data_IF_883067175518
#
_entry.id   IF_883067175518
#
_cell.length_a   1.000
_cell.length_b   1.000
_cell.length_c   1.000
_cell.angle_alpha   90.00
_cell.angle_beta   90.00
_cell.angle_gamma   90.00
#
_symmetry.space_group_name_H-M   'P 1'
#
loop_
_entity.id
_entity.type
_entity.pdbx_description
1 polymer ?
#
# COMPACT_ATOMS: atom_id res chain seq x y z
N UNK A 1 -13.22 -39.10 -20.59
CA UNK A 1 -12.50 -37.57 -19.85
C UNK A 1 -13.23 -36.88 -19.45
N UNK A 2 -12.74 -37.11 -18.13
CA UNK A 2 -13.43 -35.83 -17.13
C UNK A 2 -12.64 -34.52 -17.12
N UNK A 3 -13.85 -33.65 -17.27
CA UNK A 3 -13.03 -31.91 -17.06
C UNK A 3 -12.55 -31.98 -15.68
N UNK A 4 -11.22 -31.66 -15.20
CA UNK A 4 -10.95 -31.91 -13.89
C UNK A 4 -11.04 -30.17 -13.47
N UNK A 5 -12.06 -29.83 -12.78
CA UNK A 5 -12.24 -29.00 -11.78
C UNK A 5 -11.34 -28.07 -11.09
N UNK A 6 -10.39 -26.78 -11.94
CA UNK A 6 -9.79 -26.19 -11.04
C UNK A 6 -10.58 -25.34 -9.90
N UNK A 7 -10.53 -25.18 -8.81
CA UNK A 7 -10.84 -24.38 -7.27
C UNK A 7 -10.00 -23.31 -7.28
N UNK A 8 -11.01 -22.10 -7.74
CA UNK A 8 -10.08 -21.04 -7.14
C UNK A 8 -10.29 -20.78 -5.82
N UNK A 9 -8.99 -20.53 -5.67
CA UNK A 9 -8.29 -20.39 -3.88
C UNK A 9 -8.46 -18.80 -3.91
N UNK A 10 -9.35 -17.99 -3.14
CA UNK A 10 -9.89 -16.72 -2.73
C UNK A 10 -8.98 -16.97 -1.50
N UNK A 11 -8.02 -15.92 -1.55
CA UNK A 11 -6.91 -16.66 0.03
C UNK A 11 -7.77 -15.43 0.92
N UNK A 12 -8.89 -15.61 1.27
CA UNK A 12 -9.63 -14.87 3.00
C UNK A 12 -8.52 -15.54 3.96
N UNK A 13 -7.62 -14.66 4.00
CA UNK A 13 -6.59 -14.71 5.32
C UNK A 13 -7.66 -14.31 6.42
N UNK A 14 -8.40 -15.28 7.29
CA UNK A 14 -9.22 -14.55 8.41
C UNK A 14 -7.67 -14.78 9.63
N UNK A 15 -7.37 -13.64 9.91
CA UNK A 15 -6.37 -13.61 10.61
C UNK A 15 -7.25 -13.76 12.20
N UNK A 16 -6.86 -14.61 12.49
CA UNK A 16 -7.34 -15.13 13.93
C UNK A 16 -6.42 -14.64 14.95
N UNK A 17 -6.93 -13.56 16.10
CA UNK A 17 -5.95 -13.33 17.14
C UNK A 17 -6.09 -14.14 18.37
N UNK A 18 -4.58 -14.54 18.77
CA UNK A 18 -4.10 -14.64 19.73
C UNK A 18 -4.67 -14.03 20.95
N UNK A 19 -5.14 -14.72 22.35
CA UNK A 19 -5.51 -13.42 22.93
C UNK A 19 -3.94 -13.22 23.83
N UNK A 20 -3.61 -11.79 24.41
CA UNK A 20 -2.87 -11.30 25.26
C UNK A 20 -3.15 -11.14 26.51
N UNK A 21 -3.26 -12.11 27.75
CA UNK A 21 -3.61 -11.44 29.18
C UNK A 21 -2.94 -10.26 29.46
N UNK A 22 -3.82 -9.81 29.67
CA UNK A 22 -3.09 -8.01 30.33
C UNK A 22 -2.76 -7.89 31.68
N UNK A 23 -1.84 -6.98 31.93
CA UNK A 23 -1.68 -6.20 33.08
C UNK A 23 -1.56 -5.05 33.01
N UNK A 24 -2.38 -4.73 34.08
CA UNK A 24 -3.57 -3.22 34.01
C UNK A 24 -2.47 -2.60 35.07
N UNK A 25 -1.44 -1.51 34.39
CA UNK A 25 -0.92 -0.51 35.39
C UNK A 25 -1.29 1.35 35.56
N UNK A 26 -1.72 1.23 36.33
CA UNK A 26 -2.55 2.76 37.31
C UNK A 26 -1.46 3.56 37.02
N UNK A 27 -1.70 4.27 36.21
CA UNK A 27 -0.13 5.60 36.40
C UNK A 27 -1.50 7.05 36.72
N UNK A 28 -1.19 7.64 37.52
CA UNK A 28 -1.61 8.64 38.63
C UNK A 28 -1.21 9.73 37.67
N UNK A 29 -2.23 10.96 37.63
CA UNK A 29 -2.38 12.10 36.91
C UNK A 29 -1.25 13.00 37.91
N UNK A 30 -0.96 13.98 37.38
CA UNK A 30 -0.09 15.02 37.52
C UNK A 30 -0.43 16.59 36.45
N UNK A 31 -1.31 16.98 36.93
CA UNK A 31 -1.98 18.52 36.07
C UNK A 31 -1.08 19.40 35.83
N UNK A 32 -0.27 20.16 35.24
CA UNK A 32 0.92 21.09 35.31
C UNK A 32 0.04 22.06 34.08
N UNK A 33 -0.70 23.05 34.30
CA UNK A 33 -0.98 23.90 33.57
C UNK A 33 0.13 25.32 32.98
N UNK A 34 -0.02 24.84 31.76
CA UNK A 34 1.11 25.55 31.20
C UNK A 34 0.50 26.95 30.57
N UNK A 35 0.31 28.36 30.64
CA UNK A 35 -0.29 28.89 29.90
C UNK A 35 0.83 29.05 28.51
N UNK A 36 -0.02 29.06 27.35
CA UNK A 36 1.04 29.27 25.92
C UNK A 36 -0.10 29.94 25.00
N UNK A 37 -0.22 31.22 25.36
CA UNK A 37 -0.41 32.46 24.02
C UNK A 37 0.16 32.64 23.29
N UNK A 38 0.68 31.92 22.17
CA UNK A 38 1.67 32.13 21.29
C UNK A 38 0.56 31.75 20.02
N UNK A 39 0.99 33.42 19.59
CA UNK A 39 0.08 33.28 18.35
C UNK A 39 0.60 32.24 17.15
N UNK A 40 -0.24 31.51 16.50
CA UNK A 40 0.64 30.91 15.44
C UNK A 40 1.08 31.81 14.44
N UNK A 41 2.22 31.99 14.14
CA UNK A 41 2.73 32.68 12.44
C UNK A 41 2.18 31.69 11.52
N UNK A 42 1.05 31.82 10.81
CA UNK A 42 1.29 31.42 9.76
C UNK A 42 2.31 30.81 8.90
N UNK A 43 2.58 29.49 8.79
CA UNK A 43 3.93 28.97 8.24
C UNK A 43 3.13 29.19 6.61
N UNK A 44 3.57 29.29 5.39
CA UNK A 44 3.57 30.00 4.21
C UNK A 44 3.02 28.02 3.63
N UNK A 45 1.91 27.76 3.77
CA UNK A 45 1.92 26.58 2.36
C UNK A 45 2.40 26.58 1.09
N UNK A 46 3.35 26.20 0.98
CA UNK A 46 3.88 25.83 -0.38
C UNK A 46 3.28 25.10 -1.08
N UNK A 47 2.63 25.49 -2.57
CA UNK A 47 1.71 24.60 -3.43
C UNK A 47 2.92 23.66 -3.67
N UNK A 48 2.56 22.36 -3.26
CA UNK A 48 3.53 21.26 -3.62
C UNK A 48 3.35 21.14 -5.30
N UNK A 49 4.52 21.48 -6.38
CA UNK A 49 4.03 21.32 -7.56
C UNK A 49 4.03 19.57 -7.87
N UNK A 50 3.24 19.15 -8.58
CA UNK A 50 3.19 17.95 -9.37
C UNK A 50 4.32 17.56 -10.30
N UNK A 51 4.71 16.51 -10.06
CA UNK A 51 6.17 16.01 -10.80
C UNK A 51 5.93 15.93 -11.94
N UNK A 52 6.33 16.25 -13.39
CA UNK A 52 5.89 16.31 -14.81
C UNK A 52 5.80 14.81 -15.20
N UNK A 53 6.70 14.19 -14.81
CA UNK A 53 6.67 12.52 -14.59
C UNK A 53 5.91 11.70 -14.54
N UNK A 54 5.12 12.70 -13.72
CA UNK A 54 3.29 11.72 -12.80
C UNK A 54 2.35 12.64 -13.09
N UNK A 55 2.31 13.62 -14.22
CA UNK A 55 1.36 13.95 -14.50
C UNK A 55 0.29 13.13 -15.50
N UNK A 56 -0.96 13.23 -14.78
CA UNK A 56 -1.76 12.25 -15.61
C UNK A 56 -1.49 10.89 -15.56
N UNK A 57 -0.72 10.26 -14.28
CA UNK A 57 -0.38 8.83 -14.69
C UNK A 57 -0.97 8.46 -13.24
N UNK A 58 -1.36 6.79 -13.33
CA UNK A 58 -0.99 5.88 -14.11
C UNK A 58 -2.78 6.53 -15.61
N UNK A 59 -2.07 5.98 -16.82
CA UNK A 59 -3.43 6.26 -17.81
C UNK A 59 -4.67 5.24 -17.38
N UNK A 60 -3.88 4.03 -17.56
CA UNK A 60 -5.04 3.35 -16.92
C UNK A 60 -4.09 2.04 -15.67
N UNK A 61 -5.32 1.00 -15.52
CA UNK A 61 -4.56 0.14 -14.15
C UNK A 61 -5.05 -0.97 -14.51
N UNK A 62 -4.35 -2.29 -14.02
CA UNK A 62 -5.00 -3.39 -14.00
C UNK A 62 -4.30 -4.29 -12.63
N UNK A 63 -5.18 -5.34 -12.76
CA UNK A 63 -5.56 -6.46 -11.48
C UNK A 63 -5.56 -7.57 -12.09
N UNK A 64 -4.80 -8.36 -11.29
CA UNK A 64 -5.06 -9.54 -11.26
C UNK A 64 -6.19 -10.40 -10.89
N UNK A 65 -7.46 -11.28 -11.43
CA UNK A 65 -8.66 -11.91 -10.68
C UNK A 65 -8.70 -12.93 -11.18
N UNK A 66 -9.00 -14.36 -10.62
CA UNK A 66 -9.18 -15.51 -10.90
C UNK A 66 -8.19 -15.84 -11.70
N UNK A 67 -7.14 -15.69 -11.83
CA UNK A 67 -5.86 -15.69 -12.79
C UNK A 67 -5.74 -14.99 -14.31
N UNK A 68 -6.83 -14.06 -14.06
CA UNK A 68 -6.93 -13.07 -15.28
C UNK A 68 -6.37 -11.73 -14.60
N UNK A 69 -5.73 -11.10 -15.99
CA UNK A 69 -5.25 -9.37 -16.19
C UNK A 69 -6.71 -8.85 -16.60
N UNK A 70 -7.51 -8.21 -15.57
CA UNK A 70 -8.38 -7.38 -16.19
C UNK A 70 -8.68 -5.61 -15.78
N UNK A 71 -9.08 -4.90 -16.27
CA UNK A 71 -9.06 -3.98 -16.05
C UNK A 71 -9.33 -3.54 -14.72
N UNK A 72 -8.51 -2.66 -13.56
CA UNK A 72 -8.85 -1.97 -12.66
C UNK A 72 -10.02 -1.29 -12.18
N UNK A 73 -10.92 -1.14 -11.16
CA UNK A 73 -12.23 -0.06 -11.38
C UNK A 73 -11.79 1.30 -11.55
N UNK A 74 -12.81 2.18 -11.79
CA UNK A 74 -12.01 3.90 -11.88
C UNK A 74 -12.08 4.70 -10.71
N UNK A 75 -12.66 3.62 -9.74
CA UNK A 75 -12.33 3.79 -8.38
C UNK A 75 -10.93 4.19 -7.63
N UNK A 76 -10.33 2.80 -8.35
CA UNK A 76 -9.20 2.57 -7.87
C UNK A 76 -8.19 2.88 -9.10
N UNK A 77 -8.17 3.51 -10.14
CA UNK A 77 -7.86 4.50 -10.96
C UNK A 77 -7.80 5.96 -10.59
N UNK A 78 -8.76 6.15 -10.00
CA UNK A 78 -8.95 7.46 -9.04
C UNK A 78 -7.83 7.69 -8.20
N UNK A 79 -7.62 6.90 -7.17
CA UNK A 79 -6.61 6.37 -5.90
C UNK A 79 -5.14 6.12 -6.83
N UNK A 80 -5.17 5.50 -7.63
CA UNK A 80 -3.72 5.78 -7.92
C UNK A 80 -3.28 7.15 -8.53
N UNK A 81 -3.82 7.67 -9.18
CA UNK A 81 -3.71 9.13 -9.48
C UNK A 81 -3.11 9.96 -8.41
N UNK A 82 -4.06 9.85 -7.48
CA UNK A 82 -3.84 10.66 -6.42
C UNK A 82 -2.38 10.63 -5.81
N UNK A 83 -2.21 9.76 -5.90
CA UNK A 83 -0.65 9.51 -5.46
C UNK A 83 0.74 10.44 -6.04
N UNK A 84 0.06 11.24 -7.24
CA UNK A 84 0.78 12.27 -7.82
C UNK A 84 0.91 13.88 -7.35
N UNK A 85 -0.10 13.89 -6.16
CA UNK A 85 -0.64 15.17 -5.25
C UNK A 85 -0.16 15.19 -3.94
N UNK A 86 0.08 13.46 -3.55
CA UNK A 86 0.66 13.25 -2.29
C UNK A 86 1.79 14.23 -1.87
N UNK A 87 1.92 14.60 -0.42
CA UNK A 87 2.87 15.06 -0.24
C UNK A 87 3.66 14.19 0.30
N UNK A 88 5.65 14.80 0.24
CA UNK A 88 6.20 13.33 0.46
C UNK A 88 6.44 12.71 1.08
N UNK A 89 6.38 13.71 2.33
CA UNK A 89 6.44 12.99 3.83
C UNK A 89 5.23 11.76 3.82
N UNK A 90 4.04 11.70 2.87
CA UNK A 90 2.93 10.12 2.98
C UNK A 90 3.41 9.33 2.09
N UNK A 91 4.31 9.73 1.64
CA UNK A 91 5.34 8.52 0.40
C UNK A 91 6.06 7.92 1.48
N UNK A 92 6.87 6.53 0.97
CA UNK A 92 7.93 6.04 1.28
C UNK A 92 8.89 6.55 1.19
N UNK A 93 10.15 6.57 2.27
CA UNK A 93 11.35 7.01 2.50
C UNK A 93 12.09 6.80 0.74
N UNK A 94 12.31 7.68 0.08
CA UNK A 94 13.63 7.27 -0.52
C UNK A 94 15.01 6.20 -0.30
N UNK A 95 15.25 5.61 -1.02
CA UNK A 95 16.20 4.82 -1.06
C UNK A 95 17.33 4.76 -1.78
N UNK A 96 18.67 4.61 -2.58
CA UNK A 96 18.87 4.57 -3.94
C UNK A 96 18.25 5.03 -5.13
N UNK A 97 18.08 6.56 -5.05
CA UNK A 97 17.24 6.75 -5.88
C UNK A 97 15.68 6.52 -6.29
N UNK A 98 15.28 5.55 -5.40
CA UNK A 98 13.71 4.96 -5.98
C UNK A 98 12.94 4.79 -3.92
N UNK A 99 11.84 4.80 -3.94
CA UNK A 99 11.05 4.46 -3.05
C UNK A 99 9.87 3.85 -3.47
N UNK A 100 9.17 3.12 -2.51
CA UNK A 100 7.87 2.39 -2.32
C UNK A 100 6.49 2.92 -1.83
N UNK A 101 5.60 3.28 -2.27
CA UNK A 101 4.82 3.56 -1.49
C UNK A 101 3.13 2.64 -1.65
N UNK A 102 2.52 2.97 -0.67
CA UNK A 102 1.15 1.93 -0.56
C UNK A 102 -0.34 2.88 -0.22
N UNK A 103 -1.23 3.04 -0.92
CA UNK A 103 -2.10 4.00 -0.41
C UNK A 103 -3.81 3.11 -0.22
N UNK A 104 -4.49 3.39 0.08
CA UNK A 104 -5.97 2.63 -0.31
C UNK A 104 -6.54 4.05 -0.44
N UNK A 105 -8.20 4.01 -0.73
CA UNK A 105 -9.32 4.50 -0.92
C UNK A 105 -9.95 5.58 0.16
N UNK A 106 -9.86 5.26 0.64
CA UNK A 106 -9.77 6.01 2.47
C UNK A 106 -8.86 5.78 3.69
N UNK A 107 -9.02 6.48 4.72
CA UNK A 107 -8.75 5.68 5.80
C UNK A 107 -9.31 5.05 6.65
N UNK A 108 -10.82 5.51 6.94
CA UNK A 108 -11.85 4.61 7.93
C UNK A 108 -12.47 3.72 6.96
N UNK A 109 -12.60 2.58 7.62
CA UNK A 109 -13.77 1.47 6.62
C UNK A 109 -14.75 0.75 7.97
N UNK A 110 -15.17 0.06 7.30
CA UNK A 110 -16.12 -0.78 8.75
C UNK A 110 -16.11 -2.55 8.27
N UNK A 111 -15.95 -2.92 9.51
CA UNK A 111 -15.83 -4.07 10.10
C UNK A 111 -16.66 -4.88 8.45
N UNK A 112 -15.69 -5.70 8.19
CA UNK A 112 -15.91 -6.72 7.05
C UNK A 112 -15.55 -5.85 5.55
N UNK A 113 -15.65 -4.74 5.71
CA UNK A 113 -15.59 -3.79 4.33
C UNK A 113 -13.97 -3.94 3.63
N UNK A 114 -13.98 -4.44 2.56
CA UNK A 114 -12.92 -4.77 1.69
C UNK A 114 -11.66 -2.97 1.94
N UNK A 115 -10.85 -3.54 2.39
CA UNK A 115 -9.60 -2.73 1.58
C UNK A 115 -8.78 -2.50 1.33
N UNK A 116 -8.48 -2.20 -0.12
CA UNK A 116 -7.94 -2.47 -0.99
C UNK A 116 -6.85 -1.24 -1.34
N UNK A 117 -6.00 -1.95 -1.80
CA UNK A 117 -4.10 -1.20 -1.32
C UNK A 117 -3.98 -1.70 -2.27
N UNK A 118 -3.42 -0.13 -2.84
CA UNK A 118 -2.30 -0.08 -4.44
C UNK A 118 -1.09 -0.24 -3.70
N UNK A 119 0.12 -0.35 -4.21
CA UNK A 119 1.24 -0.54 -4.41
C UNK A 119 1.83 0.32 -5.69
N UNK A 120 2.83 1.12 -5.14
CA UNK A 120 3.59 2.26 -6.12
C UNK A 120 5.20 1.97 -6.05
N UNK A 121 6.42 1.94 -6.95
CA UNK A 121 7.41 1.94 -7.27
C UNK A 121 7.65 3.62 -7.87
N UNK A 122 8.31 3.99 -7.26
CA UNK A 122 8.84 5.16 -7.91
C UNK A 122 10.23 5.26 -8.09
N UNK A 123 10.82 5.59 -9.01
CA UNK A 123 12.25 5.87 -9.30
C UNK A 123 12.02 7.62 -9.68
N UNK A 124 13.15 7.98 -8.58
CA UNK A 124 13.61 9.59 -8.93
C UNK A 124 14.46 9.47 -9.49
N UNK A 125 16.16 8.85 -9.55
CA UNK A 125 17.03 8.62 -10.26
C UNK A 125 17.38 8.60 -11.86
N UNK A 126 17.67 8.43 -12.71
CA UNK A 126 17.71 8.46 -14.28
C UNK A 126 18.70 7.05 -14.24
N UNK A 127 19.56 6.44 -12.92
CA UNK A 127 20.14 5.52 -13.25
C UNK A 127 19.38 4.46 -12.60
N UNK A 128 18.50 4.58 -12.05
CA UNK A 128 17.58 3.39 -11.44
C UNK A 128 16.79 3.01 -12.77
N UNK A 129 16.77 1.69 -13.20
CA UNK A 129 15.80 0.77 -14.07
C UNK A 129 14.46 0.43 -13.59
N UNK A 130 13.07 0.91 -13.76
CA UNK A 130 12.09 0.14 -14.24
C UNK A 130 11.41 -0.48 -14.52
N UNK A 131 10.94 -1.91 -13.79
CA UNK A 131 10.42 -2.96 -14.64
C UNK A 131 8.80 -3.09 -14.80
N UNK A 132 8.58 -2.16 -16.00
CA UNK A 132 7.11 -2.35 -16.30
C UNK A 132 6.58 -2.80 -16.97
N UNK A 133 5.75 -4.08 -16.46
CA UNK A 133 4.99 -5.72 -16.52
C UNK A 133 3.73 -5.51 -16.17
N UNK A 134 2.61 -6.21 -16.54
CA UNK A 134 1.26 -6.07 -16.21
C UNK A 134 1.47 -6.46 -14.67
N UNK A 135 0.22 -6.64 -13.60
CA UNK A 135 0.34 -6.82 -12.64
C UNK A 135 0.95 -7.74 -11.75
N UNK A 136 2.31 -7.30 -11.12
CA UNK A 136 3.46 -8.00 -10.48
C UNK A 136 2.77 -8.24 -8.66
N UNK A 137 3.10 -9.74 -8.89
CA UNK A 137 2.81 -9.90 -7.33
C UNK A 137 3.43 -9.01 -6.05
N UNK A 138 2.84 -9.40 -5.45
CA UNK A 138 3.12 -8.39 -3.95
C UNK A 138 3.73 -9.68 -3.13
N UNK A 139 4.78 -8.99 -2.33
CA UNK A 139 5.32 -9.68 -1.89
C UNK A 139 6.08 -9.48 -0.62
N UNK A 140 5.83 -10.10 0.74
CA UNK A 140 6.95 -8.86 1.69
C UNK A 140 5.77 -8.17 2.60
N UNK A 141 4.45 -7.87 2.34
CA UNK A 141 3.52 -7.09 2.76
C UNK A 141 3.31 -7.81 4.23
N UNK A 142 3.21 -6.87 5.12
CA UNK A 142 2.93 -7.03 6.26
C UNK A 142 1.23 -6.22 6.61
N UNK A 143 0.31 -6.98 7.78
CA UNK A 143 -0.61 -6.18 8.09
C UNK A 143 -0.35 -6.45 9.80
N UNK A 144 -0.47 -5.44 10.40
CA UNK A 144 0.02 -5.88 11.95
C UNK A 144 1.04 -6.57 12.34
N UNK A 145 2.25 -5.75 11.78
CA UNK A 145 3.84 -6.56 11.82
C UNK A 145 3.49 -7.93 11.56
N UNK A 146 2.47 -9.10 10.97
CA UNK A 146 2.50 -9.82 10.76
C UNK A 146 2.52 -10.32 8.75
N UNK A 147 3.35 -11.08 8.65
CA UNK A 147 3.36 -11.15 7.16
C UNK A 147 1.65 -12.02 6.54
N UNK A 148 1.48 -10.94 5.63
CA UNK A 148 -0.06 -11.28 5.14
C UNK A 148 0.07 -11.56 3.74
N UNK A 149 1.39 -11.24 2.74
CA UNK A 149 1.43 -11.87 1.29
C UNK A 149 1.95 -13.38 1.40
N UNK A 150 1.33 -13.98 0.25
CA UNK A 150 2.63 -14.73 0.09
C UNK A 150 4.13 -14.73 0.05
N UNK A 151 4.64 -16.31 0.57
CA UNK A 151 6.11 -15.67 -0.26
C UNK A 151 6.16 -16.17 -1.33
N UNK A 152 7.04 -15.49 -2.18
CA UNK A 152 7.24 -15.56 -3.58
C UNK A 152 7.17 -17.01 -4.50
N UNK A 153 6.57 -17.32 -5.41
CA UNK A 153 6.71 -18.44 -6.47
C UNK A 153 7.94 -17.91 -7.52
N UNK A 154 8.79 -18.82 -7.41
CA UNK A 154 9.91 -18.90 -8.37
C UNK A 154 9.21 -17.81 -10.08
N UNK A 155 10.10 -17.37 -10.56
CA UNK A 155 9.76 -16.60 -11.54
C UNK A 155 9.15 -16.81 -13.02
N UNK A 156 8.20 -15.77 -13.29
CA UNK A 156 7.74 -15.83 -15.07
C UNK A 156 8.76 -14.96 -15.41
N UNK A 157 9.03 -15.54 -16.60
CA UNK A 157 10.22 -14.71 -17.42
C UNK A 157 9.95 -13.27 -17.43
N UNK A 158 10.65 -12.55 -17.71
CA UNK A 158 10.22 -10.93 -17.72
C UNK A 158 10.45 -10.45 -18.86
N UNK A 159 9.16 -9.90 -19.52
CA UNK A 159 9.09 -9.98 -21.32
C UNK A 159 8.78 -8.35 -21.59
N UNK A 160 8.79 -7.48 -20.17
CA UNK A 160 8.22 -6.34 -20.21
C UNK A 160 9.44 -4.90 -20.46
N UNK A 161 8.72 -3.98 -20.65
CA UNK A 161 10.06 -2.50 -21.00
C UNK A 161 10.75 -2.22 -19.75
N UNK A 162 11.55 -2.04 -19.36
CA UNK A 162 13.12 -1.81 -18.46
C UNK A 162 13.16 -0.12 -18.77
N UNK A 163 12.18 0.98 -18.94
CA UNK A 163 12.82 1.92 -18.78
C UNK A 163 13.63 2.62 -17.65
N UNK A 164 14.54 3.90 -17.87
CA UNK A 164 14.96 4.60 -16.57
C UNK A 164 13.94 5.75 -16.43
N UNK A 165 14.78 5.37 -14.90
CA UNK A 165 13.64 7.25 -14.02
C UNK A 165 14.21 8.57 -14.77
N UNK A 166 13.66 9.34 -14.49
CA UNK A 166 12.49 9.44 -13.38
C UNK A 166 11.23 8.36 -13.89
N UNK A 167 10.61 7.70 -13.02
CA UNK A 167 9.37 6.93 -13.42
C UNK A 167 8.37 6.36 -11.63
N UNK A 168 7.29 6.30 -11.83
CA UNK A 168 6.44 5.71 -11.38
C UNK A 168 5.47 4.87 -12.11
N UNK A 169 5.92 2.91 -11.24
CA UNK A 169 5.32 1.84 -11.88
C UNK A 169 4.13 1.78 -10.71
N UNK A 170 3.24 1.62 -11.26
CA UNK A 170 2.03 1.40 -10.94
C UNK A 170 1.29 -0.13 -11.47
N UNK A 171 2.25 -1.12 -11.95
CA UNK A 171 1.68 -2.19 -12.38
C UNK A 171 2.21 -3.27 -11.15
N UNK A 172 1.43 -3.36 -10.10
CA UNK A 172 1.47 -4.49 -9.30
C UNK A 172 0.12 -4.64 -8.79
N UNK A 173 0.04 -6.14 -8.58
CA UNK A 173 -1.41 -6.60 -7.73
C UNK A 173 -2.07 -5.79 -6.67
N UNK A 174 -3.34 -5.15 -7.06
CA UNK A 174 -3.91 -4.32 -5.52
C UNK A 174 -4.11 -5.56 -4.65
N UNK A 175 -3.80 -5.85 -3.40
CA UNK A 175 -3.88 -6.61 -2.58
C UNK A 175 -5.82 -5.91 -1.79
N UNK A 176 -5.78 -6.83 -1.45
CA UNK A 176 -7.32 -6.58 -0.66
C UNK A 176 -7.39 -7.09 0.90
N UNK A 177 -7.89 -6.52 1.67
CA UNK A 177 -8.07 -7.30 3.36
C UNK A 177 -9.10 -6.59 3.81
N UNK A 178 -9.80 -7.74 4.41
CA UNK A 178 -11.26 -7.54 5.29
C UNK A 178 -10.55 -7.81 6.75
N UNK A 179 -11.14 -7.04 7.83
CA UNK A 179 -10.86 -7.16 8.90
C UNK A 179 -12.26 -7.14 9.83
N UNK A 180 -12.09 -7.90 10.57
CA UNK A 180 -13.77 -8.17 11.77
C UNK A 180 -13.53 -7.86 12.64
N UNK A 181 -12.57 -7.32 13.13
CA UNK A 181 -12.58 -6.34 14.07
C UNK A 181 -12.28 -5.08 14.33
N UNK A 182 -12.86 -4.12 14.77
CA UNK A 182 -12.63 -2.57 14.95
C UNK A 182 -11.16 -2.41 15.59
N UNK A 183 -10.95 -1.43 15.43
CA UNK A 183 -9.33 -0.72 15.76
C UNK A 183 -8.54 -0.09 14.51
N UNK A 184 -7.38 0.09 14.85
CA UNK A 184 -6.45 0.56 14.29
C UNK A 184 -5.42 -0.24 13.63
N UNK A 185 -5.30 -0.52 11.90
CA UNK A 185 -4.66 -1.37 11.43
C UNK A 185 -3.57 -1.26 10.73
N UNK A 186 -1.76 -1.39 10.55
CA UNK A 186 -0.74 -1.05 10.00
C UNK A 186 -0.90 -1.98 8.72
N UNK A 187 -0.39 -1.24 7.46
CA UNK A 187 -0.14 -2.59 6.51
C UNK A 187 1.23 -1.36 6.07
N UNK A 188 2.16 -2.55 5.92
CA UNK A 188 3.18 -2.12 5.20
C UNK A 188 4.17 -3.14 4.21
N UNK A 189 4.35 -2.35 3.18
CA UNK A 189 5.20 -2.99 1.61
C UNK A 189 6.39 -3.12 2.36
N UNK A 190 7.41 -4.28 2.56
CA UNK A 190 9.30 -4.38 2.24
C UNK A 190 9.31 -5.35 0.99
N UNK A 191 10.34 -4.88 0.66
CA UNK A 191 11.15 -5.88 -0.27
C UNK A 191 10.13 -5.94 -1.85
N UNK A 192 10.57 -4.39 -2.08
CA UNK A 192 9.83 -4.39 -3.69
C UNK A 192 10.63 -5.18 -4.73
N UNK A 193 9.99 -4.80 -6.21
CA UNK A 193 10.48 -5.32 -7.16
C UNK A 193 9.98 -6.37 -7.76
N UNK A 194 10.27 -6.31 -9.25
CA UNK A 194 10.01 -7.87 -9.75
C UNK A 194 10.95 -9.00 -9.23
N UNK A 195 10.30 -10.31 -9.57
CA UNK A 195 11.21 -11.22 -8.92
C UNK A 195 12.60 -11.49 -9.61
N UNK A 196 13.26 -10.73 -10.52
CA UNK A 196 14.56 -10.78 -11.33
C UNK A 196 14.93 -9.48 -10.55
N UNK A 197 14.48 -8.95 -9.73
CA UNK A 197 15.38 -7.77 -9.78
C UNK A 197 15.63 -7.53 -7.54
N UNK A 198 15.43 -9.12 -7.25
CA UNK A 198 15.76 -9.34 -5.85
C UNK A 198 15.36 -8.60 -4.84
N UNK A 199 15.41 -8.66 -3.67
CA UNK A 199 15.39 -7.76 -2.83
C UNK A 199 15.85 -6.65 -2.51
N UNK A 200 15.30 -5.17 -3.19
CA UNK A 200 15.93 -4.36 -3.19
C UNK A 200 16.18 -3.34 -1.84
N UNK A 201 15.76 -3.67 -0.82
CA UNK A 201 15.84 -3.32 0.53
C UNK A 201 15.01 -1.74 0.90
N UNK A 202 13.51 -1.82 -0.17
CA UNK A 202 13.08 -0.70 -0.05
C UNK A 202 11.63 -1.14 1.47
N UNK A 203 11.16 0.13 1.62
CA UNK A 203 9.90 -0.36 3.27
C UNK A 203 9.05 1.11 2.39
N UNK A 204 7.58 0.71 2.31
CA UNK A 204 7.00 1.63 1.85
C UNK A 204 6.57 2.72 3.32
N UNK A 205 5.84 3.23 3.01
CA UNK A 205 4.66 4.32 3.94
C UNK A 205 4.04 3.29 4.78
N UNK A 206 4.16 3.69 6.35
CA UNK A 206 2.82 3.05 6.92
C UNK A 206 1.53 3.51 6.41
N UNK A 207 0.94 2.44 6.13
CA UNK A 207 -0.76 3.10 5.71
C UNK A 207 -1.42 2.39 6.65
N UNK A 208 -1.93 3.39 7.32
CA UNK A 208 -3.50 3.12 8.70
C UNK A 208 -3.91 3.31 8.34
N UNK A 209 -5.21 2.45 8.65
CA UNK A 209 -6.61 2.02 8.16
C UNK A 209 -7.31 2.54 9.46
N UNK A 210 -8.62 2.53 9.54
CA UNK A 210 -9.49 2.78 10.89
C UNK A 210 -10.81 1.87 10.81
N UNK A 211 -10.93 0.79 11.35
CA UNK A 211 -12.35 0.04 11.25
C UNK A 211 -12.94 0.39 12.24
N UNK A 212 -14.09 0.98 11.71
CA UNK A 212 -15.16 0.78 12.75
C UNK A 212 -16.51 -0.25 12.69
N UNK A 213 -16.80 -0.67 13.80
CA UNK A 213 -18.36 -1.32 13.78
C UNK A 213 -19.07 -1.19 12.45
N UNK A 214 -19.39 -2.40 12.24
CA UNK A 214 -20.72 -2.50 11.35
C UNK A 214 -21.77 -2.06 12.06
N UNK A 215 -22.95 -1.06 11.61
CA UNK A 215 -24.06 -0.22 12.29
C UNK A 215 -24.80 -1.56 12.24
N UNK A 216 -25.30 -1.56 13.63
CA UNK A 216 -26.49 -2.91 13.60
C UNK A 216 -27.40 -2.26 12.94
N UNK A 217 -28.20 -2.95 11.95
CA UNK A 217 -29.39 -2.78 10.98
C UNK A 217 -30.24 -2.45 11.91
#
# INVERSE_FOLDING_TARGET
>A
MEPSALTSVQSTMSVRTWRRQGIALALAAAATAVDETSDPAAVPSTIATVPAYLLGKPGELYERKDGAIIRASDAELATARRYATLPDADKGPVSKGQRISILAAQSTYRVGEPVRVLHVLEALDRSVDVFVMGPKAIRDEYVDDVLASPIAREGAAYDGAVPKGPLADFHYEISTYRFDTPGRHTIRWKGAGAAIQGDLGLISNALVVTVVAAETP
#
